data_IF_313359234807
#
_entry.id   IF_313359234807
#
_cell.length_a   1.000
_cell.length_b   1.000
_cell.length_c   1.000
_cell.angle_alpha   90.00
_cell.angle_beta   90.00
_cell.angle_gamma   90.00
#
_symmetry.space_group_name_H-M   'P 1'
#
loop_
_entity.id
_entity.type
_entity.pdbx_description
1 polymer ?
#
# COMPACT_ATOMS: atom_id res chain seq x y z
N UNK A 1 48.53 3.60 -2.55
CA UNK A 1 47.25 3.48 -3.13
C UNK A 1 46.72 3.09 -2.62
N UNK A 2 46.11 4.04 -1.33
CA UNK A 2 44.96 3.71 -0.23
C UNK A 2 43.88 4.92 -0.71
N UNK A 3 42.90 4.47 -0.97
CA UNK A 3 41.37 5.06 -1.02
C UNK A 3 40.95 4.45 -2.15
N UNK A 4 40.80 3.12 -1.95
CA UNK A 4 39.26 2.09 -2.42
C UNK A 4 39.11 1.25 -1.56
N UNK A 5 37.95 2.33 -1.08
CA UNK A 5 36.54 1.57 -0.06
C UNK A 5 35.75 2.60 0.57
N UNK A 6 35.18 3.84 -0.05
CA UNK A 6 33.82 4.42 0.25
C UNK A 6 33.24 5.00 -1.00
N UNK A 7 32.30 4.14 -1.82
CA UNK A 7 31.30 4.58 -2.22
C UNK A 7 30.55 3.10 -2.91
N UNK A 8 29.96 2.78 -2.06
CA UNK A 8 29.35 0.72 -1.94
C UNK A 8 28.26 1.06 -0.89
N UNK A 9 27.93 1.90 -1.17
CA UNK A 9 26.75 2.81 0.14
C UNK A 9 25.70 3.36 0.11
N UNK A 10 25.54 3.62 -1.35
CA UNK A 10 24.69 4.52 -1.85
C UNK A 10 23.55 3.50 -3.44
N UNK A 11 23.82 2.19 -2.93
CA UNK A 11 23.12 1.28 -4.05
C UNK A 11 22.12 0.74 -3.61
N UNK A 12 21.45 0.93 -2.42
CA UNK A 12 19.99 0.16 -2.06
C UNK A 12 19.08 1.73 -2.10
N UNK A 13 18.79 2.39 -2.90
CA UNK A 13 17.70 2.70 -3.76
C UNK A 13 16.73 1.61 -3.97
N UNK A 14 16.83 0.97 -3.00
CA UNK A 14 15.79 -0.16 -3.93
C UNK A 14 14.72 0.96 -4.45
N UNK A 15 14.47 0.49 -5.96
CA UNK A 15 13.00 1.66 -6.69
C UNK A 15 12.22 1.82 -5.77
N UNK A 16 11.76 2.89 -5.56
CA UNK A 16 10.80 2.97 -4.47
C UNK A 16 9.24 3.03 -5.15
N UNK A 17 9.55 2.13 -6.65
CA UNK A 17 8.32 1.83 -7.81
C UNK A 17 8.75 0.01 -8.17
N UNK A 18 9.64 -0.56 -7.24
CA UNK A 18 9.84 -2.10 -7.32
C UNK A 18 8.91 -2.71 -5.93
N UNK A 19 8.39 -1.87 -5.59
CA UNK A 19 7.17 -2.13 -4.40
C UNK A 19 5.83 -2.97 -4.47
N UNK A 20 6.03 -2.83 -5.83
CA UNK A 20 4.16 -3.10 -6.10
C UNK A 20 4.13 -3.48 -7.42
N UNK A 21 3.29 -4.41 -7.93
CA UNK A 21 2.66 -4.87 -8.93
C UNK A 21 2.28 -3.56 -9.67
N UNK A 22 2.41 -3.56 -10.95
CA UNK A 22 1.35 -2.60 -11.44
C UNK A 22 0.81 -2.75 -12.85
N UNK A 23 0.79 -3.83 -13.11
CA UNK A 23 0.09 -4.29 -14.17
C UNK A 23 -0.98 -5.56 -13.65
N UNK A 24 -2.29 -5.16 -14.09
CA UNK A 24 -3.28 -6.10 -14.03
C UNK A 24 -3.12 -7.51 -14.23
N UNK A 25 -2.09 -7.97 -15.17
CA UNK A 25 -1.72 -8.60 -16.13
C UNK A 25 -1.13 -9.57 -15.40
N UNK A 26 -0.16 -8.86 -14.21
CA UNK A 26 0.49 -9.34 -13.42
C UNK A 26 0.04 -10.13 -12.32
N UNK A 27 -1.63 -9.85 -12.18
CA UNK A 27 -2.39 -10.53 -10.96
C UNK A 27 -3.09 -11.48 -11.57
N UNK A 28 -2.89 -12.94 -10.75
CA UNK A 28 -3.52 -14.39 -11.23
C UNK A 28 -5.02 -13.58 -11.60
N UNK A 29 -5.73 -14.73 -12.32
CA UNK A 29 -7.31 -14.55 -12.66
C UNK A 29 -8.74 -14.51 -11.57
N UNK A 30 -7.97 -15.77 -10.46
CA UNK A 30 -8.99 -15.88 -9.49
C UNK A 30 -9.41 -14.59 -8.83
N UNK A 31 -7.88 -13.87 -8.89
CA UNK A 31 -7.79 -12.35 -8.16
C UNK A 31 -8.62 -11.16 -8.63
N UNK A 32 -8.65 -11.20 -9.77
CA UNK A 32 -9.05 -10.62 -10.76
C UNK A 32 -10.73 -10.18 -10.55
N UNK A 33 -11.23 -11.67 -10.81
CA UNK A 33 -12.77 -11.65 -10.83
C UNK A 33 -13.59 -11.51 -10.12
N UNK A 34 -12.57 -11.73 -8.94
CA UNK A 34 -13.28 -11.00 -7.02
C UNK A 34 -12.99 -9.13 -7.15
N UNK A 35 -12.60 -8.40 -7.72
CA UNK A 35 -12.56 -7.00 -7.46
C UNK A 35 -14.00 -6.46 -7.34
N UNK A 36 -14.72 -7.19 -8.01
CA UNK A 36 -16.29 -6.50 -7.42
C UNK A 36 -16.87 -6.54 -6.13
N UNK A 37 -16.25 -7.23 -5.40
CA UNK A 37 -16.00 -7.85 -3.74
C UNK A 37 -15.58 -6.65 -2.96
N UNK A 38 -14.53 -6.25 -3.24
CA UNK A 38 -13.83 -5.07 -2.73
C UNK A 38 -14.21 -3.85 -2.53
N UNK A 39 -14.48 -3.27 -0.77
CA UNK A 39 -14.60 -1.89 -1.03
C UNK A 39 -15.83 -1.80 -0.76
N UNK A 40 -17.05 -3.08 -0.46
CA UNK A 40 -18.49 -2.78 -0.50
C UNK A 40 -19.01 -3.14 1.14
N UNK A 41 -18.38 -3.44 1.92
CA UNK A 41 -18.41 -3.58 4.18
C UNK A 41 -18.21 -1.99 4.09
N UNK A 42 -18.59 -1.81 5.21
CA UNK A 42 -18.35 -0.96 6.20
C UNK A 42 -17.30 -1.01 6.99
N UNK A 43 -16.76 -2.26 7.02
CA UNK A 43 -15.71 -2.58 8.75
C UNK A 43 -14.39 -1.76 7.83
N UNK A 44 -13.20 -1.59 8.51
CA UNK A 44 -12.21 -0.82 9.17
C UNK A 44 -11.08 -2.09 8.64
N UNK A 45 -11.55 -3.58 9.28
CA UNK A 45 -10.83 -4.59 8.87
C UNK A 45 -10.94 -4.68 7.34
N UNK A 46 -9.65 -5.41 6.46
CA UNK A 46 -10.25 -5.53 5.28
C UNK A 46 -10.88 -7.26 5.29
N UNK A 47 -11.55 -7.00 4.46
CA UNK A 47 -12.01 -8.60 3.91
C UNK A 47 -11.45 -9.57 3.36
N UNK A 48 -11.48 -10.71 2.99
CA UNK A 48 -10.78 -11.69 2.39
C UNK A 48 -10.63 -11.31 1.05
N UNK A 49 -11.11 -10.74 0.31
CA UNK A 49 -10.67 -10.54 -1.22
C UNK A 49 -9.90 -9.28 -1.17
N UNK A 50 -10.04 -8.23 -0.05
CA UNK A 50 -9.60 -6.99 0.03
C UNK A 50 -8.07 -7.71 0.45
N UNK A 51 -7.85 -8.65 1.26
CA UNK A 51 -6.17 -8.65 2.06
C UNK A 51 -5.71 -10.12 1.01
N UNK A 52 -6.40 -10.57 -0.17
CA UNK A 52 -5.49 -11.31 -1.03
C UNK A 52 -5.48 -10.83 -2.36
N UNK A 53 -6.05 -9.39 -2.67
CA UNK A 53 -5.83 -8.93 -3.41
C UNK A 53 -4.03 -7.87 -2.99
N UNK A 54 -4.47 -7.18 -2.08
CA UNK A 54 -3.52 -6.46 -1.21
C UNK A 54 -2.03 -7.51 -0.76
N UNK A 55 -2.05 -8.57 -0.40
CA UNK A 55 -1.03 -9.74 -0.67
C UNK A 55 0.01 -9.59 -1.86
N UNK A 56 -1.03 -9.87 -2.95
CA UNK A 56 -0.66 -10.18 -4.05
C UNK A 56 0.32 -8.75 -4.85
N UNK A 57 -0.43 -7.54 -4.72
CA UNK A 57 0.26 -6.01 -5.40
C UNK A 57 1.33 -5.57 -4.68
N UNK A 58 1.19 -6.26 -3.10
CA UNK A 58 3.00 -5.68 -2.81
C UNK A 58 3.66 -6.89 -2.41
N UNK A 59 3.55 -8.34 -2.71
CA UNK A 59 4.52 -9.24 -2.90
C UNK A 59 5.69 -9.20 -2.84
N UNK A 60 6.21 -8.06 -3.56
CA UNK A 60 7.51 -7.69 -3.63
C UNK A 60 7.90 -6.86 -2.57
N UNK A 61 7.15 -6.30 -1.43
CA UNK A 61 7.58 -5.53 -0.51
C UNK A 61 6.63 -5.90 1.01
N UNK A 62 6.28 -6.52 0.74
CA UNK A 62 5.08 -7.15 2.03
C UNK A 62 6.18 -8.13 2.93
N UNK A 63 7.43 -8.41 2.21
CA UNK A 63 8.17 -9.50 2.99
C UNK A 63 6.94 -10.75 3.78
N UNK A 64 6.69 -10.91 5.32
CA UNK A 64 6.19 -11.94 5.69
C UNK A 64 4.57 -11.33 6.00
N UNK A 65 4.51 -10.27 5.51
CA UNK A 65 3.07 -9.29 6.17
C UNK A 65 2.53 -9.68 5.66
N UNK A 66 0.68 -10.57 6.38
CA UNK A 66 -0.19 -10.58 5.67
C UNK A 66 -1.24 -10.01 6.09
N UNK A 67 -2.00 -9.20 5.16
CA UNK A 67 -3.28 -8.43 5.13
C UNK A 67 -4.17 -9.29 5.74
N UNK A 68 -4.37 -10.69 5.98
CA UNK A 68 -5.76 -10.70 6.21
C UNK A 68 -5.79 -10.15 7.94
N UNK A 69 -7.41 -10.13 8.18
CA UNK A 69 -7.82 -9.51 9.34
C UNK A 69 -6.97 -8.13 9.42
N UNK A 70 -6.33 -7.38 9.10
CA UNK A 70 -5.58 -6.36 8.60
C UNK A 70 -6.26 -4.90 9.03
N UNK A 71 -5.95 -4.59 9.46
CA UNK A 71 -6.38 -2.80 9.13
C UNK A 71 -5.81 -1.64 8.47
N UNK A 72 -5.63 -1.24 7.71
CA UNK A 72 -4.94 -0.48 6.30
C UNK A 72 -5.45 0.77 6.38
N UNK A 73 -4.57 2.04 6.12
CA UNK A 73 -5.10 3.24 5.79
C UNK A 73 -4.68 4.05 4.63
N UNK A 74 -5.28 4.44 3.73
CA UNK A 74 -5.00 4.64 2.30
C UNK A 74 -5.14 6.23 2.48
N UNK A 75 -3.10 6.76 2.18
CA UNK A 75 -3.51 7.82 2.02
C UNK A 75 -3.05 8.64 0.76
N UNK A 76 -3.66 9.55 0.01
CA UNK A 76 -3.37 9.73 -0.97
C UNK A 76 -2.44 11.49 -1.23
N UNK A 77 -1.47 11.45 -1.42
CA UNK A 77 -0.80 12.49 -1.51
C UNK A 77 -1.24 14.04 -1.63
N UNK A 78 -2.18 14.49 -2.49
CA UNK A 78 -3.12 15.04 -2.72
C UNK A 78 -4.59 15.58 -2.21
N UNK A 79 -4.88 14.31 -1.82
CA UNK A 79 -6.15 14.23 -1.63
C UNK A 79 -6.42 13.82 0.23
N UNK A 80 -5.43 13.49 0.73
CA UNK A 80 -5.21 12.87 2.02
C UNK A 80 -5.79 11.36 2.64
N UNK A 81 -6.23 11.15 3.60
CA UNK A 81 -6.75 10.03 4.02
C UNK A 81 -7.74 9.78 3.10
N UNK A 82 -8.22 8.18 2.66
CA UNK A 82 -9.67 7.65 2.02
C UNK A 82 -9.70 6.58 2.78
N UNK A 83 -10.88 5.86 2.26
CA UNK A 83 -11.58 5.10 2.66
C UNK A 83 -11.23 3.69 2.35
N UNK A 84 -11.50 2.52 2.40
CA UNK A 84 -11.21 1.49 1.71
C UNK A 84 -11.62 1.34 0.50
N UNK A 85 -12.96 1.62 0.70
CA UNK A 85 -14.18 1.75 -0.26
C UNK A 85 -14.01 2.78 -1.90
N UNK A 86 -12.96 3.87 -1.53
CA UNK A 86 -12.15 4.78 -2.70
C UNK A 86 -11.35 3.93 -3.36
N UNK A 87 -10.34 3.86 -2.58
CA UNK A 87 -9.04 2.86 -2.56
C UNK A 87 -9.75 1.72 -3.99
N UNK A 88 -10.59 0.45 -3.60
CA UNK A 88 -10.56 -0.68 -4.31
C UNK A 88 -11.53 -0.01 -5.33
N UNK A 89 -12.90 1.31 -5.23
CA UNK A 89 -13.30 1.36 -6.31
C UNK A 89 -12.73 1.92 -7.46
N UNK A 90 -11.35 3.00 -7.08
CA UNK A 90 -10.38 3.27 -8.17
C UNK A 90 -10.11 2.18 -8.77
N UNK A 91 -9.18 1.21 -7.82
CA UNK A 91 -8.35 -0.35 -8.55
C UNK A 91 -9.62 -1.00 -9.63
N UNK A 92 -10.87 -1.06 -9.32
CA UNK A 92 -11.77 -1.79 -10.02
C UNK A 92 -11.95 -0.58 -11.31
N UNK A 93 -12.38 0.25 -11.06
CA UNK A 93 -12.56 1.67 -12.40
C UNK A 93 -10.96 1.63 -13.14
N UNK A 94 -9.87 1.33 -12.77
CA UNK A 94 -8.73 1.54 -13.70
C UNK A 94 -8.58 0.18 -14.29
N UNK A 95 -8.98 -1.30 -13.66
CA UNK A 95 -8.70 -2.72 -14.20
C UNK A 95 -10.40 -2.39 -15.72
N UNK A 96 -11.26 -1.90 -15.45
CA UNK A 96 -12.15 -1.66 -16.06
C UNK A 96 -12.19 -0.77 -17.63
N UNK A 97 -11.16 0.12 -17.01
CA UNK A 97 -10.70 1.28 -18.38
C UNK A 97 -9.58 0.78 -19.04
N UNK A 98 -8.71 -0.63 -18.63
CA UNK A 98 -7.49 -0.96 -19.05
C UNK A 98 -6.24 -0.20 -18.83
N UNK A 99 -6.59 0.08 -17.71
CA UNK A 99 -5.28 1.24 -16.86
C UNK A 99 -4.41 0.11 -15.95
N UNK A 100 -3.05 0.70 -15.73
CA UNK A 100 -2.36 0.28 -14.45
C UNK A 100 -2.78 0.40 -13.38
N UNK A 101 -2.84 -0.45 -12.34
CA UNK A 101 -2.72 -0.32 -11.02
C UNK A 101 -2.42 0.96 -11.01
N UNK A 102 -2.78 1.64 -9.87
CA UNK A 102 -2.88 3.03 -9.27
C UNK A 102 -1.80 2.45 -8.39
N UNK A 103 -0.35 3.89 -8.65
CA UNK A 103 1.26 3.33 -8.11
C UNK A 103 1.03 3.92 -6.39
N UNK A 104 1.52 3.25 -5.93
CA UNK A 104 1.41 3.02 -4.26
C UNK A 104 2.49 2.59 -3.41
N UNK A 105 2.66 2.87 -2.26
CA UNK A 105 3.60 2.27 -1.31
C UNK A 105 3.42 1.65 -0.38
N UNK A 106 4.05 0.66 0.50
CA UNK A 106 3.22 -0.33 1.50
C UNK A 106 4.50 0.45 2.69
N UNK A 107 3.91 0.82 3.82
CA UNK A 107 4.41 1.07 5.25
C UNK A 107 3.83 0.28 6.45
N UNK A 108 4.68 -0.85 6.65
CA UNK A 108 3.68 -1.98 7.96
C UNK A 108 4.09 -0.68 9.28
N UNK A 109 3.52 -1.18 10.28
CA UNK A 109 3.56 -0.31 11.29
C UNK A 109 4.29 -1.52 12.12
N UNK A 110 4.99 -1.06 13.24
CA UNK A 110 5.61 -1.80 14.05
C UNK A 110 4.27 -1.51 15.15
N UNK A 111 4.54 -2.62 16.10
CA UNK A 111 3.46 -3.36 17.56
C UNK A 111 3.06 -2.29 17.93
N UNK A 112 4.15 -1.00 18.52
CA UNK A 112 3.82 -0.07 18.93
C UNK A 112 3.13 1.34 18.12
N UNK A 113 3.51 1.06 17.10
CA UNK A 113 2.71 2.18 16.06
C UNK A 113 1.75 1.47 15.86
N UNK A 114 0.91 0.39 15.34
CA UNK A 114 0.04 -0.42 15.47
C UNK A 114 -0.79 -0.16 16.65
N UNK A 115 -0.57 -0.38 17.89
CA UNK A 115 -1.36 -0.27 18.48
C UNK A 115 -1.61 1.19 18.98
N UNK A 116 -0.82 2.37 18.47
CA UNK A 116 -1.19 3.79 19.02
C UNK A 116 -2.09 3.94 18.21
N UNK A 117 -1.85 3.75 16.77
CA UNK A 117 -2.44 4.53 15.79
C UNK A 117 -3.77 3.82 15.27
N UNK A 118 -3.78 2.06 15.63
CA UNK A 118 -5.19 0.96 15.28
C UNK A 118 -5.18 0.72 13.79
N UNK A 119 -4.32 1.01 13.18
CA UNK A 119 -3.98 0.33 11.59
C UNK A 119 -2.65 -0.64 11.62
N UNK A 120 -2.40 -1.19 11.25
CA UNK A 120 -1.06 -2.48 11.00
C UNK A 120 -0.20 -2.09 9.71
N UNK A 121 -1.26 -1.08 8.80
CA UNK A 121 -0.68 -0.67 7.86
C UNK A 121 -0.67 0.63 7.10
N UNK A 122 0.13 1.35 6.15
CA UNK A 122 -0.44 2.34 5.37
C UNK A 122 -0.04 2.11 4.40
N UNK A 123 -0.83 2.36 2.92
CA UNK A 123 -0.48 2.46 1.99
C UNK A 123 -0.82 4.12 1.36
N UNK A 124 0.25 4.54 0.68
CA UNK A 124 0.50 5.55 0.32
C UNK A 124 0.34 5.60 -1.37
N UNK A 125 -0.83 6.60 -1.92
CA UNK A 125 -1.00 6.82 -3.51
C UNK A 125 -0.95 7.80 -4.03
N UNK A 126 0.00 7.92 -5.20
CA UNK A 126 0.20 9.00 -6.03
C UNK A 126 1.73 9.98 -5.90
N UNK A 127 2.05 9.47 -4.97
CA UNK A 127 3.56 10.06 -4.59
C UNK A 127 4.52 10.03 -5.17
N UNK A 128 5.00 11.19 -5.70
CA UNK A 128 6.70 10.81 -6.34
C UNK A 128 7.41 10.74 -5.84
N UNK A 129 7.51 11.21 -4.81
CA UNK A 129 8.76 10.91 -3.44
C UNK A 129 8.31 10.19 -2.62
N UNK A 130 8.75 8.78 -1.93
CA UNK A 130 8.66 8.44 -0.98
C UNK A 130 7.88 9.01 0.62
N UNK A 131 6.90 9.16 0.89
CA UNK A 131 7.08 10.04 2.16
C UNK A 131 7.45 9.56 3.64
N UNK A 132 7.83 9.98 4.50
CA UNK A 132 8.44 10.42 5.64
C UNK A 132 7.30 9.57 6.75
N UNK A 133 7.65 8.07 7.34
CA UNK A 133 6.88 7.41 8.06
C UNK A 133 6.16 8.69 9.18
N UNK A 134 6.73 9.25 9.87
CA UNK A 134 6.28 10.08 11.06
C UNK A 134 5.42 11.21 10.46
N UNK A 135 5.77 11.85 9.19
CA UNK A 135 4.51 12.39 8.76
C UNK A 135 3.43 12.28 8.03
N UNK A 136 3.57 10.76 7.94
CA UNK A 136 2.07 10.10 7.48
C UNK A 136 1.48 9.72 8.66
N UNK A 137 1.95 9.32 10.13
CA UNK A 137 1.41 9.16 11.17
C UNK A 137 0.60 10.68 11.84
N UNK A 138 1.36 11.68 11.75
CA UNK A 138 0.81 12.83 11.81
C UNK A 138 -0.15 13.48 11.28
N UNK A 139 -0.59 12.92 9.95
CA UNK A 139 -1.59 12.75 9.29
C UNK A 139 -3.13 12.32 9.56
N UNK A 140 -2.60 10.84 9.95
CA UNK A 140 -3.57 10.09 10.28
C UNK A 140 -4.44 10.74 11.70
N UNK A 141 -3.60 11.36 12.49
CA UNK A 141 -3.75 11.58 13.79
C UNK A 141 -4.60 13.20 13.75
N UNK A 142 -3.86 13.59 12.85
CA UNK A 142 -4.68 14.85 12.54
C UNK A 142 -6.34 15.03 11.90
N UNK A 143 -6.39 13.65 11.67
CA UNK A 143 -7.66 13.48 10.84
C UNK A 143 -8.91 12.86 11.69
N UNK A 144 -8.32 12.57 13.26
CA UNK A 144 -9.25 11.93 14.10
C UNK A 144 -9.91 10.74 13.54
N UNK A 145 -9.29 9.86 13.16
CA UNK A 145 -9.36 8.54 12.25
C UNK A 145 -9.43 7.54 13.41
#
# INVERSE_FOLDING_TARGET
MKYIMIIVLSLIKIDAFAQQIRDFNDIPQEILVNLDKMGRDKEIVLNNYEAEYLNKIFENSREHFDFTNKKVVFIYAHIGVKSKKHFFSEQRKRFLDKNTISSCSLFILDEKQSETNKYDAIITCWFKILPDLEKLIKRIEKNNL
#
